data_IF_344313652641
#
_entry.id   IF_344313652641
#
_cell.length_a   1.000
_cell.length_b   1.000
_cell.length_c   1.000
_cell.angle_alpha   90.00
_cell.angle_beta   90.00
_cell.angle_gamma   90.00
#
_symmetry.space_group_name_H-M   'P 1'
#
loop_
_entity.id
_entity.type
_entity.pdbx_description
1 polymer ?
#
# COMPACT_ATOMS: atom_id res chain seq x y z
N UNK A 1 3.92 16.94 -6.65
CA UNK A 1 5.54 16.76 -5.77
C UNK A 1 6.62 16.34 -6.64
N UNK A 2 7.80 17.07 -6.04
CA UNK A 2 9.13 16.23 -6.87
C UNK A 2 9.66 14.97 -6.76
N UNK A 3 9.77 14.87 -5.47
CA UNK A 3 10.50 14.00 -4.53
C UNK A 3 10.15 12.28 -4.17
N UNK A 4 9.29 12.30 -4.94
CA UNK A 4 8.79 11.03 -4.53
C UNK A 4 9.62 10.08 -5.04
N UNK A 5 10.05 9.94 -6.47
CA UNK A 5 11.13 9.02 -6.83
C UNK A 5 12.19 8.96 -6.04
N UNK A 6 12.84 9.82 -5.24
CA UNK A 6 14.22 9.65 -4.62
C UNK A 6 13.76 9.07 -3.16
N UNK A 7 12.57 9.55 -2.86
CA UNK A 7 12.10 9.00 -1.49
C UNK A 7 11.94 7.41 -1.47
N UNK A 8 11.24 6.82 -2.71
CA UNK A 8 11.03 5.39 -2.45
C UNK A 8 11.87 4.45 -2.48
N UNK A 9 12.87 4.66 -3.12
CA UNK A 9 14.06 3.55 -2.87
C UNK A 9 14.96 3.81 -1.89
N UNK A 10 14.71 4.93 -1.26
CA UNK A 10 15.39 4.79 0.40
C UNK A 10 14.37 4.24 1.47
N UNK A 11 13.22 4.64 1.23
CA UNK A 11 12.31 3.47 2.08
C UNK A 11 12.85 2.83 1.61
N UNK A 12 12.16 1.86 0.53
CA UNK A 12 12.67 0.42 0.02
C UNK A 12 14.00 -0.18 0.46
N UNK A 13 15.13 0.08 0.67
CA UNK A 13 16.32 -0.11 1.34
C UNK A 13 16.22 -0.15 2.39
N UNK A 14 15.60 0.87 3.63
CA UNK A 14 15.17 1.07 4.83
C UNK A 14 14.63 -0.64 5.49
N UNK A 15 13.79 -0.79 4.80
CA UNK A 15 12.47 -1.94 4.83
C UNK A 15 13.42 -3.10 4.92
N UNK A 16 13.98 -3.07 3.34
CA UNK A 16 14.91 -4.16 3.61
C UNK A 16 16.31 -4.47 4.33
N UNK A 17 16.03 -3.85 4.86
CA UNK A 17 17.07 -3.38 6.24
C UNK A 17 16.88 -3.65 7.47
N UNK A 18 15.47 -3.04 7.84
CA UNK A 18 14.78 -3.16 8.85
C UNK A 18 13.99 -5.28 9.30
N UNK A 19 13.84 -5.65 7.94
CA UNK A 19 13.75 -6.87 8.03
C UNK A 19 14.51 -8.03 8.07
N UNK A 20 15.83 -7.83 7.59
CA UNK A 20 16.98 -8.48 7.40
C UNK A 20 17.68 -8.47 8.96
N UNK A 21 17.75 -7.43 9.18
CA UNK A 21 18.34 -7.08 10.47
C UNK A 21 17.76 -7.29 11.88
N UNK A 22 16.21 -7.18 11.92
CA UNK A 22 15.50 -7.97 12.72
C UNK A 22 15.02 -9.68 12.68
N UNK A 23 15.14 -10.40 11.71
CA UNK A 23 15.64 -11.28 11.83
C UNK A 23 17.07 -12.26 12.51
N UNK A 24 18.23 -11.73 11.90
CA UNK A 24 19.54 -11.17 12.21
C UNK A 24 19.64 -11.14 14.34
N UNK A 25 18.19 -10.45 14.39
CA UNK A 25 18.64 -9.92 15.50
C UNK A 25 17.82 -10.79 16.59
N UNK A 26 16.52 -11.47 16.28
CA UNK A 26 15.97 -12.79 16.76
C UNK A 26 16.63 -13.93 17.05
N UNK A 27 17.61 -14.12 16.29
CA UNK A 27 19.03 -15.10 16.33
C UNK A 27 19.53 -14.97 17.19
N UNK A 28 19.77 -13.86 17.78
CA UNK A 28 20.64 -13.67 18.81
C UNK A 28 19.81 -12.99 20.82
N UNK A 29 19.03 -12.61 20.13
CA UNK A 29 17.64 -12.05 21.77
C UNK A 29 16.48 -12.47 20.29
N UNK A 30 16.10 -13.63 21.06
CA UNK A 30 14.11 -14.05 19.97
C UNK A 30 13.67 -13.76 21.19
N UNK A 31 13.64 -12.60 22.30
CA UNK A 31 12.51 -12.11 22.63
C UNK A 31 12.10 -10.40 22.46
N UNK A 32 13.17 -10.15 21.49
CA UNK A 32 13.26 -8.75 21.53
C UNK A 32 12.16 -8.25 20.57
N UNK A 33 10.99 -7.21 21.45
CA UNK A 33 10.07 -6.74 20.68
C UNK A 33 10.65 -5.69 19.57
N UNK A 34 9.33 -6.13 18.57
CA UNK A 34 9.55 -5.39 16.89
C UNK A 34 9.75 -3.91 17.35
N UNK A 35 8.91 -3.49 18.65
CA UNK A 35 8.91 -2.10 18.90
C UNK A 35 10.25 -0.96 19.38
N UNK A 36 10.82 -2.20 20.01
CA UNK A 36 12.50 -1.74 20.91
C UNK A 36 13.72 -1.78 19.27
N UNK A 37 13.51 -2.85 18.53
CA UNK A 37 14.14 -2.71 17.72
C UNK A 37 14.17 -1.58 16.52
N UNK A 38 12.73 -1.73 16.55
CA UNK A 38 12.47 -0.28 15.43
C UNK A 38 12.79 1.43 15.64
N UNK A 39 13.37 1.41 17.18
CA UNK A 39 13.58 2.42 18.22
C UNK A 39 14.88 2.56 18.13
N UNK A 40 15.84 1.23 18.05
CA UNK A 40 17.11 0.91 17.69
C UNK A 40 17.53 0.89 16.54
N UNK A 41 16.73 0.85 15.70
CA UNK A 41 17.18 0.86 14.21
C UNK A 41 17.25 2.41 13.83
N UNK A 42 15.73 3.52 14.29
CA UNK A 42 15.89 4.58 13.87
C UNK A 42 17.15 5.23 13.97
N UNK A 43 17.56 4.73 15.68
CA UNK A 43 18.65 5.91 16.29
C UNK A 43 20.23 5.35 15.06
N UNK A 44 20.40 3.85 14.70
CA UNK A 44 21.11 3.92 14.15
C UNK A 44 21.46 4.18 12.53
N UNK A 45 20.23 4.71 12.18
CA UNK A 45 20.40 5.25 10.74
C UNK A 45 20.36 6.85 10.88
N UNK A 46 20.20 7.58 12.15
CA UNK A 46 20.31 8.83 12.63
C UNK A 46 18.78 9.35 11.92
N UNK A 47 17.41 8.60 12.05
CA UNK A 47 16.21 8.92 11.63
C UNK A 47 15.21 9.60 12.86
N UNK A 48 15.95 9.74 13.83
CA UNK A 48 15.10 9.61 15.04
C UNK A 48 14.56 11.56 15.43
N UNK A 49 14.56 11.84 14.49
CA UNK A 49 14.08 12.85 14.44
C UNK A 49 13.20 13.44 13.37
N UNK A 50 13.22 12.74 12.27
CA UNK A 50 12.12 12.42 11.20
C UNK A 50 10.82 11.78 11.91
N UNK A 51 9.60 12.58 11.37
CA UNK A 51 8.11 11.87 11.44
C UNK A 51 8.05 11.28 10.95
N UNK A 52 8.86 9.89 10.84
CA UNK A 52 8.41 8.59 10.34
C UNK A 52 7.47 7.91 11.52
N UNK A 53 6.46 7.86 10.04
CA UNK A 53 5.40 6.47 10.07
C UNK A 53 6.08 5.99 10.82
N UNK A 54 5.43 5.44 12.43
CA UNK A 54 5.76 3.99 13.04
C UNK A 54 5.43 2.75 12.83
N UNK A 55 6.61 1.80 12.52
CA UNK A 55 6.76 0.68 11.88
C UNK A 55 5.95 -0.03 10.55
N UNK A 56 5.52 1.71 10.30
CA UNK A 56 3.87 1.30 8.90
C UNK A 56 4.53 2.08 7.68
N UNK A 57 5.76 1.50 6.85
CA UNK A 57 6.36 2.03 5.92
C UNK A 57 5.41 2.27 4.73
N UNK A 58 4.98 3.48 4.39
CA UNK A 58 4.47 3.94 3.34
C UNK A 58 4.76 3.45 1.67
N UNK A 59 6.32 3.18 1.65
CA UNK A 59 6.93 2.65 0.76
C UNK A 59 6.13 0.80 0.73
N UNK A 60 6.51 0.25 1.31
CA UNK A 60 5.87 -1.31 1.32
C UNK A 60 4.36 -1.51 1.43
N UNK A 61 3.77 -0.60 1.59
CA UNK A 61 2.16 -0.10 0.74
C UNK A 61 1.96 -0.31 -0.51
N UNK A 62 2.85 0.63 -0.95
CA UNK A 62 2.89 1.20 -2.44
C UNK A 62 3.16 -0.37 -3.00
N UNK A 63 4.31 -0.83 -2.31
CA UNK A 63 5.01 -1.95 -2.76
C UNK A 63 4.07 -3.55 -2.77
N UNK A 64 3.52 -3.66 -2.03
CA UNK A 64 2.10 -4.24 -1.69
C UNK A 64 1.24 -4.00 -2.32
N UNK A 65 0.91 -3.18 -3.01
CA UNK A 65 -0.52 -2.81 -3.44
C UNK A 65 0.27 -3.15 -5.03
N UNK A 66 1.37 -2.87 -5.52
CA UNK A 66 2.07 -3.32 -6.92
C UNK A 66 1.99 -4.65 -6.81
N UNK A 67 2.69 -5.08 -5.87
CA UNK A 67 2.76 -6.73 -6.33
C UNK A 67 1.06 -7.38 -6.07
N UNK A 68 0.18 -7.08 -5.13
CA UNK A 68 -1.19 -7.70 -5.01
C UNK A 68 -2.12 -7.09 -6.17
N UNK A 69 -2.40 -6.17 -6.69
CA UNK A 69 -2.86 -5.41 -7.87
C UNK A 69 -2.37 -5.38 -9.34
N UNK A 70 -0.83 -4.66 -9.47
CA UNK A 70 -0.88 -4.38 -11.07
C UNK A 70 0.23 -5.82 -11.58
N UNK A 71 0.94 -6.33 -10.92
CA UNK A 71 1.58 -7.65 -11.11
C UNK A 71 0.52 -8.75 -11.54
N UNK A 72 -0.32 -9.29 -10.39
CA UNK A 72 -1.79 -9.96 -11.33
C UNK A 72 -2.84 -9.65 -12.09
N UNK A 73 -2.36 -8.38 -13.10
CA UNK A 73 -3.38 -7.55 -13.05
C UNK A 73 -4.30 -8.55 -14.13
N UNK A 74 -4.40 -10.10 -15.05
CA UNK A 74 -5.00 -10.77 -14.83
C UNK A 74 -6.45 -11.08 -14.14
N UNK A 75 -6.01 -11.15 -12.96
CA UNK A 75 -6.81 -12.12 -12.00
C UNK A 75 -8.15 -10.58 -12.04
N UNK A 76 -7.78 -9.19 -12.17
CA UNK A 76 -8.68 -8.06 -11.96
C UNK A 76 -9.43 -7.89 -13.50
N UNK A 77 -8.81 -8.01 -14.72
CA UNK A 77 -9.46 -7.70 -16.08
C UNK A 77 -10.33 -9.02 -15.98
N UNK A 78 -11.07 -10.13 -15.72
CA UNK A 78 -11.77 -11.10 -15.66
C UNK A 78 -13.11 -10.18 -15.69
N UNK A 79 -14.19 -10.80 -16.11
CA UNK A 79 -15.34 -9.85 -16.11
C UNK A 79 -15.86 -10.68 -14.81
N UNK A 80 -15.60 -11.31 -13.99
CA UNK A 80 -16.38 -11.78 -12.55
C UNK A 80 -15.20 -11.88 -11.44
N UNK A 81 -15.74 -11.73 -10.26
CA UNK A 81 -14.89 -12.11 -9.31
C UNK A 81 -15.89 -12.22 -8.13
N UNK A 82 -15.23 -13.61 -7.31
CA UNK A 82 -15.60 -13.76 -6.06
C UNK A 82 -15.40 -12.26 -5.12
N UNK A 83 -14.60 -11.69 -5.15
CA UNK A 83 -13.87 -11.00 -4.28
C UNK A 83 -14.86 -10.06 -3.39
N UNK A 84 -15.01 -10.73 -2.06
CA UNK A 84 -15.91 -10.08 -1.35
C UNK A 84 -14.95 -8.02 -0.45
N UNK A 85 -15.56 -7.44 -1.24
CA UNK A 85 -14.86 -5.77 -1.10
C UNK A 85 -15.64 -5.62 -0.08
N UNK A 86 -15.37 -5.96 1.36
CA UNK A 86 -16.20 -5.86 2.94
C UNK A 86 -15.29 -4.15 3.08
N UNK A 87 -13.74 -3.59 2.69
CA UNK A 87 -13.21 -2.39 2.65
C UNK A 87 -13.83 -1.05 2.08
N UNK A 88 -14.88 -1.78 1.12
CA UNK A 88 -15.09 -0.35 0.10
C UNK A 88 -15.56 0.40 0.57
N UNK A 89 -16.90 0.68 1.17
CA UNK A 89 -17.26 2.27 2.08
C UNK A 89 -16.07 2.77 2.80
N UNK A 90 -14.47 2.42 3.37
CA UNK A 90 -13.71 3.20 3.87
C UNK A 90 -12.74 3.45 2.78
N UNK A 91 -13.12 3.85 1.69
CA UNK A 91 -12.35 4.35 0.26
C UNK A 91 -13.44 5.86 0.20
N UNK A 92 -12.55 6.91 0.71
CA UNK A 92 -13.35 8.53 0.32
C UNK A 92 -13.51 8.71 -1.19
N UNK A 93 -14.83 8.50 -1.70
CA UNK A 93 -14.75 8.55 -3.78
C UNK A 93 -14.94 9.88 -3.35
N UNK A 94 -14.11 10.74 -4.58
CA UNK A 94 -14.32 12.07 -4.28
C UNK A 94 -14.71 12.45 -5.61
N UNK A 95 -14.20 11.40 -6.98
CA UNK A 95 -14.38 11.27 -8.28
C UNK A 95 -14.67 10.08 -9.16
N UNK A 96 -15.68 9.86 -9.50
CA UNK A 96 -16.16 8.33 -10.07
C UNK A 96 -16.53 8.41 -11.47
N UNK A 97 -16.69 7.71 -12.23
CA UNK A 97 -17.33 7.18 -13.34
C UNK A 97 -19.04 6.36 -12.48
N UNK A 98 -20.01 6.74 -12.81
CA UNK A 98 -21.31 6.25 -13.03
C UNK A 98 -21.62 4.70 -12.97
N UNK A 99 -21.57 4.16 -11.32
CA UNK A 99 -22.20 3.03 -11.26
C UNK A 99 -20.45 2.51 -11.22
N UNK A 100 -19.73 2.74 -10.24
CA UNK A 100 -18.43 1.84 -9.87
C UNK A 100 -18.74 0.57 -9.15
N UNK A 101 -19.14 -0.60 -9.59
CA UNK A 101 -18.89 -1.73 -9.32
C UNK A 101 -17.39 -2.38 -8.76
N UNK A 102 -17.42 -2.95 -8.02
CA UNK A 102 -16.04 -3.76 -7.82
C UNK A 102 -15.00 -4.02 -8.55
N UNK A 103 -15.23 -4.56 -9.97
CA UNK A 103 -14.04 -5.15 -10.69
C UNK A 103 -13.42 -3.71 -10.92
N UNK A 104 -14.40 -3.02 -11.66
CA UNK A 104 -14.64 -1.41 -11.78
C UNK A 104 -13.40 -0.36 -11.22
N UNK A 105 -13.93 -0.58 -9.57
CA UNK A 105 -12.59 0.20 -8.91
C UNK A 105 -11.46 -0.29 -8.48
N UNK A 106 -11.81 -1.59 -8.63
CA UNK A 106 -9.97 -2.36 -8.76
C UNK A 106 -9.51 -2.00 -9.70
N UNK A 107 -9.84 -2.12 -10.84
CA UNK A 107 -9.39 -1.77 -11.76
C UNK A 107 -8.63 -0.04 -11.76
N UNK A 108 -9.32 1.08 -11.66
CA UNK A 108 -8.94 2.12 -11.14
C UNK A 108 -8.23 2.45 -10.26
N UNK A 109 -8.39 1.72 -9.23
CA UNK A 109 -7.19 1.63 -8.63
C UNK A 109 -5.77 0.90 -8.95
N UNK A 110 -5.72 0.11 -9.40
CA UNK A 110 -4.42 -0.31 -10.22
C UNK A 110 -4.43 0.20 -10.78
N UNK A 111 -4.80 1.13 -11.99
CA UNK A 111 -4.22 2.04 -12.96
C UNK A 111 -3.36 2.88 -11.93
N UNK A 112 -4.00 3.76 -11.10
CA UNK A 112 -3.53 4.22 -10.32
C UNK A 112 -2.27 4.00 -10.01
N UNK A 113 -2.27 3.28 -9.52
CA UNK A 113 -1.08 2.38 -8.75
C UNK A 113 0.25 2.15 -10.01
N UNK A 114 -0.57 1.47 -11.15
CA UNK A 114 1.05 1.24 -12.24
C UNK A 114 1.10 2.27 -12.56
N UNK A 115 0.47 3.50 -12.90
CA UNK A 115 1.27 5.34 -13.53
C UNK A 115 1.40 5.64 -12.37
N UNK A 116 1.83 5.28 -11.20
CA UNK A 116 2.29 6.06 -10.20
C UNK A 116 1.42 7.67 -10.07
N UNK A 117 0.33 7.39 -10.14
CA UNK A 117 -0.81 8.51 -9.62
C UNK A 117 -1.31 8.53 -8.27
N UNK A 118 -0.61 8.65 -7.27
CA UNK A 118 -1.02 8.56 -6.13
C UNK A 118 -0.46 9.54 -5.41
N UNK A 119 -0.51 10.27 -4.11
CA UNK A 119 0.14 11.12 -3.52
C UNK A 119 -0.06 10.84 -1.64
N UNK A 120 0.32 11.01 -1.14
CA UNK A 120 0.80 10.34 0.32
C UNK A 120 0.75 11.72 1.11
N UNK A 121 -0.22 12.12 2.31
CA UNK A 121 0.17 13.19 3.01
C UNK A 121 0.39 12.56 4.24
N UNK A 122 1.65 12.93 4.57
CA UNK A 122 2.34 12.38 5.98
C UNK A 122 1.48 12.88 6.90
N UNK A 123 0.95 14.07 7.28
CA UNK A 123 0.27 15.04 8.29
C UNK A 123 -1.13 14.51 8.69
N UNK A 124 -1.60 13.80 7.50
CA UNK A 124 -3.23 13.35 8.08
C UNK A 124 -3.04 11.94 7.88
N UNK A 125 -2.10 11.23 7.06
CA UNK A 125 -2.07 9.91 6.88
C UNK A 125 -2.47 9.36 6.07
N UNK A 126 -3.24 9.67 5.17
CA UNK A 126 -3.82 9.68 4.06
C UNK A 126 -3.46 9.37 2.54
N UNK A 127 -3.92 8.22 1.86
CA UNK A 127 -3.49 8.42 0.84
C UNK A 127 -4.49 8.91 -0.59
N UNK A 128 -4.14 9.38 -1.65
CA UNK A 128 -4.90 9.64 -2.69
C UNK A 128 -4.57 8.98 -3.74
N UNK A 129 -5.25 8.42 -4.63
CA UNK A 129 -5.15 7.62 -6.10
C UNK A 129 -5.84 8.17 -6.86
N UNK A 130 -5.57 8.72 -8.25
CA UNK A 130 -6.31 8.58 -9.27
C UNK A 130 -5.83 8.42 -10.88
N UNK A 131 -6.90 8.73 -11.25
CA UNK A 131 -6.23 8.15 -13.01
C UNK A 131 -6.95 9.41 -13.85
N UNK A 132 -6.26 9.55 -14.80
CA UNK A 132 -5.80 10.37 -16.03
C UNK A 132 -6.13 10.16 -17.08
N UNK A 133 -7.68 10.75 -17.73
CA UNK A 133 -8.23 10.55 -19.08
C UNK A 133 -7.57 11.31 -19.97
N UNK A 134 -7.29 11.93 -21.13
CA UNK A 134 -6.83 13.15 -21.85
C UNK A 134 -6.80 14.28 -21.01
N UNK A 135 -5.92 13.87 -20.42
CA UNK A 135 -5.42 15.47 -18.90
C UNK A 135 -6.96 15.51 -18.28
N UNK A 136 -7.91 14.82 -18.56
CA UNK A 136 -8.65 15.38 -17.29
C UNK A 136 -8.88 14.06 -16.39
N UNK A 137 -8.96 14.24 -14.60
CA UNK A 137 -9.05 13.50 -14.01
C UNK A 137 -10.61 12.47 -14.17
N UNK A 138 -10.49 11.29 -14.20
CA UNK A 138 -11.99 10.62 -14.13
C UNK A 138 -12.06 9.63 -13.29
N UNK A 139 -11.27 9.63 -11.97
CA UNK A 139 -11.40 9.15 -10.93
C UNK A 139 -10.28 9.10 -10.00
N UNK A 140 -11.15 9.58 -8.36
CA UNK A 140 -10.51 9.88 -7.20
C UNK A 140 -10.74 9.26 -6.08
N UNK A 141 -9.89 8.96 -5.62
CA UNK A 141 -10.16 8.06 -3.86
C UNK A 141 -9.11 8.22 -2.82
N UNK A 142 -9.85 8.39 -1.94
CA UNK A 142 -8.81 8.83 -0.59
C UNK A 142 -9.22 7.64 0.61
N UNK A 143 -8.26 7.72 1.11
CA UNK A 143 -8.19 6.26 2.03
C UNK A 143 -7.28 6.64 3.22
N UNK A 144 -7.20 6.61 4.51
CA UNK A 144 -6.83 6.43 5.73
C UNK A 144 -5.52 5.32 5.49
N UNK A 145 -4.41 5.33 5.80
CA UNK A 145 -3.21 4.47 5.75
C UNK A 145 -4.09 3.00 6.69
N UNK A 146 -4.36 3.12 7.94
CA UNK A 146 -4.79 1.78 9.19
C UNK A 146 -5.95 1.35 7.86
N UNK A 147 -7.25 1.96 7.58
CA UNK A 147 -8.03 1.55 7.05
C UNK A 147 -7.52 0.54 5.44
N UNK A 148 -6.73 1.34 4.59
CA UNK A 148 -5.63 0.75 3.28
C UNK A 148 -5.53 -0.83 3.95
N UNK A 149 -4.78 -0.95 4.99
CA UNK A 149 -3.88 -1.82 5.73
C UNK A 149 -5.03 -3.19 5.62
N UNK A 150 -6.41 -2.75 5.97
CA UNK A 150 -7.41 -3.86 6.33
C UNK A 150 -7.72 -4.28 4.89
N UNK A 151 -7.99 -3.38 3.99
CA UNK A 151 -8.34 -3.89 2.48
C UNK A 151 -6.78 -4.42 1.46
N UNK A 152 -5.57 -4.28 2.01
CA UNK A 152 -4.45 -5.14 1.71
C UNK A 152 -4.63 -6.45 2.63
N UNK A 153 -5.12 -6.74 3.46
CA UNK A 153 -5.55 -8.00 4.14
C UNK A 153 -6.42 -8.67 3.15
N UNK A 154 -7.74 -7.60 3.12
CA UNK A 154 -8.73 -8.68 2.13
C UNK A 154 -8.39 -9.21 1.10
N UNK A 155 -7.61 -8.42 0.53
CA UNK A 155 -7.10 -8.64 -0.98
C UNK A 155 -5.68 -10.03 -1.14
N UNK A 156 -4.78 -10.03 0.25
CA UNK A 156 -4.10 -11.20 0.53
C UNK A 156 -4.74 -12.70 0.76
N UNK A 157 -5.94 -12.13 1.83
CA UNK A 157 -6.74 -13.51 1.90
C UNK A 157 -7.76 -14.12 0.74
N UNK A 158 -8.17 -13.62 0.09
CA UNK A 158 -8.65 -13.66 -1.86
C UNK A 158 -7.42 -14.81 -2.17
N UNK A 159 -6.62 -13.78 -2.54
CA UNK A 159 -5.49 -14.78 -3.14
C UNK A 159 -5.24 -16.43 -2.48
N UNK A 160 -4.87 -16.31 -1.05
CA UNK A 160 -5.15 -17.14 -0.38
C UNK A 160 -6.15 -18.38 -0.84
N UNK A 161 -7.45 -18.26 -0.88
CA UNK A 161 -8.35 -18.63 -0.48
C UNK A 161 -8.85 -19.36 -1.84
N UNK A 162 -8.70 -17.87 -2.78
CA UNK A 162 -9.70 -18.39 -4.00
C UNK A 162 -8.65 -18.54 -5.14
N UNK A 163 -7.85 -17.70 -5.15
CA UNK A 163 -6.99 -17.50 -6.53
C UNK A 163 -5.98 -18.84 -6.34
N UNK A 164 -5.65 -19.43 -5.43
CA UNK A 164 -4.43 -20.49 -5.42
C UNK A 164 -5.17 -21.51 -5.53
N UNK A 165 -6.08 -21.48 -5.16
CA UNK A 165 -6.96 -23.24 -5.43
C UNK A 165 -8.21 -23.50 -7.02
N UNK A 166 -7.68 -22.20 -7.56
CA UNK A 166 -8.30 -22.04 -8.88
C UNK A 166 -7.73 -22.57 -10.07
#
# INVERSE_FOLDING_TARGET
>A
MPNSRKEIPQWTWYNGQFLFQFDEQLKKNPDMKISDFFSDFLLSQGLENLNIYHTKNQGTIILLLYGLLVIPKEIWERDDTNFLFTTKNKFNVILSPNNLDTLNFLRLLRNSIAHANFSIDTSTAELTFWNINRNNKTFEVKISYGDLGEFISEIGKYYLNEVKNS
#
